data_IF_220241542790
#
_entry.id   IF_220241542790
#
_cell.length_a   1.000
_cell.length_b   1.000
_cell.length_c   1.000
_cell.angle_alpha   90.00
_cell.angle_beta   90.00
_cell.angle_gamma   90.00
#
_symmetry.space_group_name_H-M   'P 1'
#
loop_
_entity.id
_entity.type
_entity.pdbx_description
1 polymer ?
#
# COMPACT_ATOMS: atom_id res chain seq x y z
N UNK A 1 15.94 15.67 -24.22
CA UNK A 1 15.19 14.72 -23.61
C UNK A 1 14.52 15.52 -22.69
N UNK A 2 12.96 15.56 -22.59
CA UNK A 2 12.44 16.22 -21.37
C UNK A 2 12.76 15.05 -20.03
N UNK A 3 13.15 16.09 -19.01
CA UNK A 3 13.39 15.80 -18.07
C UNK A 3 11.52 15.56 -17.51
N UNK A 4 11.76 14.02 -16.84
CA UNK A 4 10.66 13.12 -16.37
C UNK A 4 9.89 14.45 -15.12
N UNK A 5 8.49 15.67 -15.45
CA UNK A 5 8.26 16.46 -14.89
C UNK A 5 7.06 15.37 -13.82
N UNK A 6 6.90 15.60 -12.98
CA UNK A 6 5.89 14.73 -12.06
C UNK A 6 4.74 16.13 -11.95
N UNK A 7 3.59 15.62 -11.93
CA UNK A 7 2.33 16.60 -12.50
C UNK A 7 2.29 17.29 -11.07
N UNK A 8 2.11 18.70 -11.01
CA UNK A 8 1.88 19.54 -10.10
C UNK A 8 1.10 19.23 -9.14
N UNK A 9 0.04 18.82 -9.28
CA UNK A 9 -1.04 17.73 -8.15
C UNK A 9 -0.28 16.98 -7.32
N UNK A 10 0.39 15.94 -7.78
CA UNK A 10 1.10 15.34 -7.07
C UNK A 10 2.35 15.62 -6.45
N UNK A 11 3.38 16.67 -6.97
CA UNK A 11 3.78 17.70 -6.23
C UNK A 11 3.53 18.28 -4.88
N UNK A 12 2.51 18.52 -4.90
CA UNK A 12 1.78 19.72 -3.85
C UNK A 12 1.26 18.99 -3.06
N UNK A 13 1.02 17.65 -3.21
CA UNK A 13 0.36 16.72 -1.77
C UNK A 13 1.69 15.83 -1.63
N UNK A 14 2.66 16.00 -2.07
CA UNK A 14 4.04 15.24 -1.48
C UNK A 14 4.75 16.26 -0.33
N UNK A 15 4.46 18.02 -0.82
CA UNK A 15 5.05 18.64 0.05
C UNK A 15 4.11 18.77 1.10
N UNK A 16 2.61 18.93 0.72
CA UNK A 16 1.70 18.66 2.39
C UNK A 16 2.00 17.73 3.32
N UNK A 17 2.50 16.42 2.93
CA UNK A 17 3.25 15.16 3.53
C UNK A 17 3.90 15.55 4.39
N UNK A 18 4.96 16.03 3.92
CA UNK A 18 6.34 16.49 4.00
C UNK A 18 6.20 17.49 5.30
N UNK A 19 5.17 18.41 4.89
CA UNK A 19 5.03 19.44 5.98
C UNK A 19 4.38 18.77 7.13
N UNK A 20 3.69 17.93 7.12
CA UNK A 20 2.57 17.19 7.85
C UNK A 20 2.98 16.28 8.89
N UNK A 21 4.04 15.75 8.30
CA UNK A 21 4.79 14.69 8.96
C UNK A 21 5.46 15.28 10.31
N UNK A 22 5.93 16.44 10.82
CA UNK A 22 6.70 17.00 11.57
C UNK A 22 5.90 17.68 12.72
N UNK A 23 4.29 17.72 12.43
CA UNK A 23 3.93 18.40 12.83
C UNK A 23 3.21 17.52 13.49
N UNK A 24 2.63 15.91 13.00
CA UNK A 24 2.20 14.47 14.08
C UNK A 24 3.56 13.98 14.62
N UNK A 25 4.58 14.38 14.65
CA UNK A 25 5.40 14.10 15.74
C UNK A 25 5.67 15.02 16.76
N UNK A 26 5.36 16.30 16.56
CA UNK A 26 5.16 17.27 18.25
C UNK A 26 4.16 17.40 18.84
N UNK A 27 2.63 16.47 17.97
CA UNK A 27 1.47 15.98 18.39
C UNK A 27 1.20 15.04 19.22
N UNK A 28 2.60 13.81 18.82
CA UNK A 28 2.65 11.89 19.69
C UNK A 28 3.68 12.53 20.62
N UNK A 29 4.31 13.68 21.08
CA UNK A 29 4.87 14.03 21.98
C UNK A 29 4.50 15.07 23.14
N UNK A 30 3.09 15.16 22.53
CA UNK A 30 2.19 15.89 23.59
C UNK A 30 1.61 15.03 24.83
N UNK A 31 1.37 15.72 26.12
CA UNK A 31 1.33 14.86 27.11
C UNK A 31 -0.14 14.35 27.09
N UNK A 32 -1.21 15.07 26.06
CA UNK A 32 -2.36 15.24 25.96
C UNK A 32 -2.76 13.72 25.09
N UNK A 33 -1.79 13.28 24.25
CA UNK A 33 -1.80 12.69 23.36
C UNK A 33 -1.82 10.95 24.16
N UNK A 34 -0.35 11.17 24.55
CA UNK A 34 0.21 10.46 24.92
C UNK A 34 -0.63 9.66 26.46
N UNK A 35 -1.43 10.19 27.09
CA UNK A 35 -2.66 9.95 27.41
C UNK A 35 -3.99 9.36 27.22
N UNK A 36 -3.85 9.18 25.88
CA UNK A 36 -5.40 8.99 25.04
C UNK A 36 -4.85 8.05 24.41
N UNK A 37 -5.14 6.19 24.09
CA UNK A 37 -4.53 5.58 23.66
C UNK A 37 -5.31 5.37 22.53
N UNK A 38 -6.19 5.91 22.28
CA UNK A 38 -6.96 6.09 21.10
C UNK A 38 -6.22 6.68 20.18
N UNK A 39 -6.46 8.47 20.18
CA UNK A 39 -5.45 9.62 19.66
C UNK A 39 -3.75 9.00 19.47
N UNK A 40 -3.01 8.25 20.35
CA UNK A 40 -1.58 7.46 20.49
C UNK A 40 -1.78 7.05 19.22
N UNK A 41 -2.74 5.92 19.01
CA UNK A 41 -3.07 4.98 18.07
C UNK A 41 -3.46 5.29 16.50
N UNK A 42 -4.18 6.45 16.22
CA UNK A 42 -4.81 7.12 14.98
C UNK A 42 -3.83 8.20 14.53
N UNK A 43 -2.97 8.91 15.55
CA UNK A 43 -1.94 9.35 15.34
C UNK A 43 -0.27 8.79 14.92
N UNK A 44 -0.50 7.20 15.45
CA UNK A 44 0.46 6.85 14.78
C UNK A 44 0.58 6.29 13.44
N UNK A 45 -0.87 5.70 13.27
CA UNK A 45 -0.96 5.23 12.28
C UNK A 45 -0.23 6.45 11.00
N UNK A 46 -1.38 7.80 11.50
CA UNK A 46 -0.71 8.73 10.24
C UNK A 46 0.78 9.02 9.82
N UNK A 47 1.31 8.99 11.38
CA UNK A 47 2.59 8.80 11.12
C UNK A 47 3.28 8.16 10.36
N UNK A 48 3.16 6.44 10.50
CA UNK A 48 3.54 5.86 9.61
C UNK A 48 3.27 6.14 8.16
N UNK A 49 2.34 6.42 7.93
CA UNK A 49 1.82 6.34 6.77
C UNK A 49 2.58 7.96 5.73
N UNK A 50 2.55 8.69 6.91
CA UNK A 50 3.52 10.28 5.53
C UNK A 50 4.71 9.81 6.08
N UNK A 51 5.79 8.97 6.91
CA UNK A 51 6.62 8.47 6.64
C UNK A 51 7.36 7.75 5.43
N UNK A 52 6.23 6.71 5.28
CA UNK A 52 6.34 6.20 3.86
C UNK A 52 5.89 6.76 2.41
N UNK A 53 4.97 7.83 2.73
CA UNK A 53 4.80 8.93 1.50
C UNK A 53 6.25 9.68 1.72
N UNK A 54 6.71 10.68 2.49
CA UNK A 54 7.90 11.38 2.30
C UNK A 54 9.30 10.73 2.19
N UNK A 55 9.54 8.89 2.25
CA UNK A 55 10.27 8.42 2.01
C UNK A 55 10.71 8.02 0.70
N UNK A 56 9.60 7.74 -0.27
CA UNK A 56 9.06 7.16 -1.28
C UNK A 56 9.22 9.20 -2.04
N UNK A 57 8.82 9.84 -1.85
CA UNK A 57 9.14 11.81 -2.33
C UNK A 57 10.36 11.71 -2.22
N UNK A 58 11.27 11.49 -1.28
CA UNK A 58 12.83 11.87 -1.31
C UNK A 58 13.38 10.93 -2.42
N UNK A 59 12.91 9.77 -2.31
CA UNK A 59 13.49 8.78 -3.57
C UNK A 59 13.42 9.49 -4.73
N UNK A 60 12.37 9.55 -5.26
CA UNK A 60 11.51 9.88 -6.10
C UNK A 60 12.71 11.24 -6.55
N UNK A 61 13.02 12.15 -5.74
CA UNK A 61 14.01 13.65 -5.96
C UNK A 61 15.03 13.21 -6.04
N UNK A 62 15.50 12.29 -5.35
CA UNK A 62 16.85 12.13 -5.67
C UNK A 62 17.12 11.39 -7.32
N UNK A 63 16.32 10.45 -7.21
CA UNK A 63 16.35 9.62 -8.73
C UNK A 63 16.00 10.76 -10.10
N UNK A 64 15.16 11.87 -9.90
CA UNK A 64 14.83 12.75 -10.62
C UNK A 64 16.34 13.96 -10.44
N UNK A 65 16.92 13.96 -9.90
CA UNK A 65 18.10 14.99 -9.83
C UNK A 65 19.42 14.11 -10.62
N UNK A 66 19.48 13.02 -10.13
CA UNK A 66 20.83 12.22 -10.77
C UNK A 66 20.61 11.65 -12.28
N UNK A 67 19.32 12.17 -12.33
CA UNK A 67 18.72 11.37 -13.81
C UNK A 67 19.19 12.79 -15.01
N UNK A 68 18.56 13.98 -14.25
CA UNK A 68 19.14 15.33 -14.51
C UNK A 68 20.71 15.41 -15.04
N UNK A 69 21.36 15.57 -13.64
CA UNK A 69 23.15 15.46 -13.51
C UNK A 69 23.88 14.29 -14.62
N UNK A 70 23.12 13.12 -14.91
CA UNK A 70 23.37 11.92 -16.03
C UNK A 70 23.20 12.45 -17.67
N UNK A 71 22.18 13.66 -17.93
CA UNK A 71 21.56 14.25 -18.74
C UNK A 71 22.52 15.10 -19.06
N UNK A 72 22.53 16.01 -18.33
CA UNK A 72 23.80 17.22 -18.30
C UNK A 72 25.36 16.86 -18.71
N UNK A 73 25.83 15.76 -17.75
CA UNK A 73 27.23 15.44 -18.22
C UNK A 73 27.19 14.57 -19.61
N UNK A 74 26.00 13.55 -20.09
CA UNK A 74 26.20 12.90 -21.34
C UNK A 74 26.28 14.53 -22.59
N UNK A 75 25.99 15.75 -22.46
CA UNK A 75 26.30 16.38 -23.41
C UNK A 75 27.41 17.37 -22.81
N UNK A 76 28.18 17.00 -22.05
CA UNK A 76 29.24 18.10 -21.72
C UNK A 76 30.81 17.23 -21.74
N UNK A 77 30.49 16.04 -22.12
CA UNK A 77 31.38 15.11 -22.08
C UNK A 77 31.78 14.76 -23.80
N UNK A 78 32.71 14.60 -23.95
CA UNK A 78 33.36 13.95 -25.15
C UNK A 78 33.97 12.78 -25.53
N UNK A 79 34.53 12.32 -24.05
CA UNK A 79 34.91 10.74 -23.88
C UNK A 79 34.04 9.67 -24.08
N UNK A 80 33.87 8.99 -24.76
CA UNK A 80 33.15 7.73 -25.56
C UNK A 80 32.80 6.72 -24.15
N UNK A 81 33.83 6.49 -23.17
CA UNK A 81 33.45 5.56 -22.08
C UNK A 81 31.90 6.52 -21.11
N UNK A 82 32.76 7.85 -20.55
CA UNK A 82 31.55 8.41 -19.80
C UNK A 82 30.33 8.61 -20.58
N UNK A 83 30.04 8.88 -21.78
CA UNK A 83 28.88 8.82 -22.61
C UNK A 83 28.36 7.06 -22.42
N UNK A 84 28.92 6.33 -22.18
CA UNK A 84 28.18 4.78 -22.45
C UNK A 84 27.89 5.24 -21.12
N UNK A 85 28.77 5.16 -19.83
CA UNK A 85 28.25 5.43 -18.68
C UNK A 85 27.05 6.24 -18.31
N UNK A 86 26.78 7.22 -18.75
CA UNK A 86 25.88 8.41 -18.89
C UNK A 86 24.45 8.13 -19.12
N UNK A 87 24.92 7.25 -20.44
CA UNK A 87 23.40 6.93 -21.29
C UNK A 87 22.72 5.58 -20.49
N UNK A 88 23.61 4.65 -19.72
CA UNK A 88 23.21 3.21 -18.70
C UNK A 88 22.38 4.00 -17.22
N UNK A 89 22.73 5.04 -17.14
CA UNK A 89 22.47 6.04 -16.15
C UNK A 89 21.15 6.28 -16.43
N UNK A 90 21.15 7.30 -16.98
CA UNK A 90 19.96 7.46 -17.79
C UNK A 90 18.72 7.06 -17.68
N UNK A 91 18.74 5.90 -18.44
CA UNK A 91 17.99 4.66 -18.59
C UNK A 91 17.71 3.93 -17.48
N UNK A 92 18.84 3.47 -16.31
CA UNK A 92 18.37 2.44 -14.98
C UNK A 92 17.44 4.12 -14.12
N UNK A 93 17.78 4.99 -14.19
CA UNK A 93 16.93 5.95 -13.46
C UNK A 93 15.79 6.22 -13.98
N UNK A 94 15.44 6.82 -15.03
CA UNK A 94 14.20 6.66 -15.73
C UNK A 94 13.24 5.44 -15.62
N UNK A 95 13.47 4.17 -15.91
CA UNK A 95 12.82 3.25 -15.25
C UNK A 95 12.78 3.18 -13.66
N UNK A 96 13.67 3.53 -12.47
CA UNK A 96 13.50 4.05 -11.30
C UNK A 96 12.48 5.04 -10.94
N UNK A 97 12.25 6.23 -12.18
CA UNK A 97 11.51 7.65 -11.98
C UNK A 97 9.96 6.36 -11.95
N UNK A 98 9.83 5.86 -13.08
CA UNK A 98 8.49 5.58 -13.05
C UNK A 98 7.69 4.54 -12.46
N UNK A 99 8.66 3.79 -12.02
CA UNK A 99 8.19 2.79 -10.62
C UNK A 99 7.92 3.83 -9.49
N UNK A 100 9.01 4.27 -8.77
CA UNK A 100 8.68 5.71 -7.65
C UNK A 100 7.53 6.27 -8.05
N UNK A 101 6.83 6.71 -9.23
CA UNK A 101 6.27 7.82 -9.52
C UNK A 101 4.52 7.29 -9.18
N UNK A 102 4.70 5.35 -9.63
CA UNK A 102 3.48 4.54 -9.22
C UNK A 102 3.43 4.40 -8.03
N UNK A 103 4.49 4.08 -7.04
CA UNK A 103 3.98 3.62 -5.98
C UNK A 103 3.75 5.35 -4.99
N UNK A 104 4.66 6.34 -5.07
CA UNK A 104 3.94 7.27 -4.71
C UNK A 104 2.18 8.05 -5.23
N UNK A 105 1.57 7.54 -5.92
CA UNK A 105 0.47 7.83 -6.28
C UNK A 105 -0.36 6.54 -5.78
N UNK A 106 -0.35 5.24 -5.44
CA UNK A 106 -1.01 4.32 -4.63
C UNK A 106 -0.46 5.05 -3.19
N UNK A 107 0.79 5.66 -2.65
CA UNK A 107 0.79 5.87 -1.27
C UNK A 107 -0.18 7.16 -1.06
N UNK A 108 -0.48 7.93 -1.99
CA UNK A 108 -1.20 8.63 -1.49
C UNK A 108 -3.12 8.96 -1.70
N UNK A 109 -3.62 8.03 -2.44
CA UNK A 109 -4.57 7.27 -2.21
C UNK A 109 -4.96 7.50 -0.61
N UNK A 110 -6.49 8.13 -0.10
CA UNK A 110 -6.65 8.21 1.13
C UNK A 110 -6.67 6.81 1.58
N UNK A 111 -6.75 6.28 2.84
CA UNK A 111 -7.27 4.99 3.39
C UNK A 111 -8.96 4.77 3.39
N UNK A 112 -9.45 3.44 3.24
CA UNK A 112 -10.45 3.58 3.14
C UNK A 112 -10.82 3.59 4.73
N UNK A 113 -12.06 4.07 5.03
CA UNK A 113 -12.23 4.29 6.51
C UNK A 113 -12.90 2.92 6.90
N UNK A 114 -13.00 2.31 6.01
CA UNK A 114 -13.93 0.74 6.43
C UNK A 114 -12.50 -0.35 6.72
N UNK A 115 -11.34 -0.02 6.58
CA UNK A 115 -10.43 -0.81 6.06
C UNK A 115 -9.61 -1.88 7.44
N UNK A 116 -10.24 -0.92 8.82
CA UNK A 116 -9.80 -1.18 9.60
C UNK A 116 -11.00 -2.42 10.75
N UNK A 117 -12.40 -2.58 9.80
CA UNK A 117 -12.97 -3.28 10.12
C UNK A 117 -13.22 -4.70 9.80
N UNK A 118 -13.61 -5.44 10.83
CA UNK A 118 -13.83 -6.36 10.40
C UNK A 118 -14.72 -6.67 9.32
N UNK A 119 -14.38 -7.83 8.20
CA UNK A 119 -15.09 -7.88 7.03
C UNK A 119 -16.37 -9.08 7.65
N UNK A 120 -17.88 -9.17 7.78
CA UNK A 120 -18.50 -10.40 7.73
C UNK A 120 -18.74 -10.86 6.26
N UNK A 121 -18.43 -12.29 6.11
CA UNK A 121 -18.63 -12.98 4.62
C UNK A 121 -19.57 -14.15 4.84
N UNK A 122 -20.02 -13.99 4.31
CA UNK A 122 -21.50 -14.87 3.79
C UNK A 122 -21.23 -15.80 2.72
N UNK A 123 -21.35 -17.08 2.66
CA UNK A 123 -21.28 -18.17 2.01
C UNK A 123 -22.61 -18.70 1.58
N UNK A 124 -23.09 -19.01 0.92
CA UNK A 124 -24.52 -19.91 0.61
C UNK A 124 -24.43 -20.85 -0.51
N UNK A 125 -24.83 -21.76 -0.44
CA UNK A 125 -25.00 -22.89 -1.29
C UNK A 125 -26.12 -22.43 -2.06
N UNK A 126 -26.21 -22.52 -3.55
CA UNK A 126 -27.05 -22.13 -4.63
C UNK A 126 -27.49 -23.26 -5.59
N UNK A 127 -28.27 -22.93 -6.66
CA UNK A 127 -28.74 -23.99 -7.18
C UNK A 127 -27.98 -24.88 -7.50
N UNK A 128 -27.49 -26.13 -6.89
CA UNK A 128 -26.85 -27.28 -6.99
C UNK A 128 -26.31 -28.23 -6.67
N UNK A 129 -27.82 -28.42 -5.60
CA UNK A 129 -27.54 -30.01 -4.08
C UNK A 129 -26.70 -29.68 -3.81
N UNK A 130 -26.32 -31.34 -3.64
CA UNK A 130 -25.11 -31.60 -2.36
C UNK A 130 -23.78 -30.85 -2.72
N UNK A 131 -23.77 -31.12 -4.22
CA UNK A 131 -22.32 -30.68 -4.79
C UNK A 131 -21.39 -28.97 -4.66
N UNK A 132 -23.07 -28.47 -4.95
CA UNK A 132 -22.96 -26.64 -4.24
C UNK A 132 -22.23 -26.57 -2.94
N UNK A 133 -23.22 -27.37 -1.57
CA UNK A 133 -22.50 -27.44 -0.23
C UNK A 133 -20.93 -27.94 -0.09
N UNK A 134 -20.74 -28.87 -0.66
CA UNK A 134 -18.99 -29.29 -1.16
C UNK A 134 -18.95 -27.81 -1.72
N UNK A 135 -18.59 -27.38 -2.72
CA UNK A 135 -17.76 -26.41 -2.69
C UNK A 135 -18.05 -24.96 -1.77
N UNK A 136 -19.12 -25.12 -1.14
CA UNK A 136 -18.92 -24.01 -0.04
C UNK A 136 -17.78 -24.33 0.60
N UNK A 137 -17.91 -25.85 1.35
CA UNK A 137 -17.05 -26.11 2.26
C UNK A 137 -15.19 -26.28 1.72
N UNK A 138 -15.40 -26.15 0.56
CA UNK A 138 -13.87 -25.55 0.19
C UNK A 138 -13.71 -24.12 -0.11
N UNK A 139 -14.42 -23.16 0.25
CA UNK A 139 -14.95 -21.88 -0.33
C UNK A 139 -13.96 -21.83 1.08
N UNK A 140 -15.00 -22.22 2.56
CA UNK A 140 -14.38 -22.01 3.37
C UNK A 140 -13.00 -22.68 3.87
N UNK A 141 -12.98 -23.40 3.30
CA UNK A 141 -11.34 -23.93 3.47
C UNK A 141 -10.04 -22.76 2.71
N UNK A 142 -10.52 -22.42 1.76
CA UNK A 142 -9.27 -21.66 0.94
C UNK A 142 -9.42 -20.41 1.63
N UNK A 143 -10.44 -19.81 2.48
CA UNK A 143 -10.46 -18.26 3.21
C UNK A 143 -9.95 -18.54 4.38
N UNK A 144 -9.80 -19.52 5.32
CA UNK A 144 -9.15 -20.07 6.53
C UNK A 144 -7.82 -19.89 6.53
N UNK A 145 -7.40 -20.83 5.38
CA UNK A 145 -5.47 -20.64 4.64
C UNK A 145 -5.35 -19.62 4.38
N UNK A 146 -6.03 -18.52 3.48
CA UNK A 146 -5.70 -17.57 3.42
C UNK A 146 -5.61 -16.42 4.77
N UNK A 147 -6.28 -16.42 5.68
CA UNK A 147 -6.28 -15.56 6.89
C UNK A 147 -5.44 -16.29 7.83
N UNK A 148 -5.12 -17.48 7.83
CA UNK A 148 -4.19 -18.27 8.54
C UNK A 148 -2.55 -16.99 7.81
N UNK A 149 -2.57 -17.80 6.72
CA UNK A 149 -1.21 -16.88 6.04
C UNK A 149 -1.07 -15.05 6.32
N UNK A 150 -1.71 -14.69 6.24
CA UNK A 150 -1.84 -13.26 6.63
C UNK A 150 -2.20 -12.99 8.26
N UNK A 151 -2.05 -14.02 9.06
CA UNK A 151 -2.01 -13.70 10.40
C UNK A 151 -3.31 -12.96 10.75
N UNK A 152 -4.93 -13.23 9.90
CA UNK A 152 -6.22 -12.92 10.22
C UNK A 152 -6.95 -14.04 10.99
N UNK A 153 -7.64 -13.56 11.88
CA UNK A 153 -8.43 -14.20 12.84
C UNK A 153 -10.15 -14.43 12.11
N UNK A 154 -10.33 -15.88 12.30
CA UNK A 154 -11.91 -16.20 11.60
C UNK A 154 -12.40 -16.84 12.82
N UNK A 155 -13.59 -15.53 12.89
CA UNK A 155 -14.64 -16.13 13.98
C UNK A 155 -15.87 -16.57 13.76
N UNK A 156 -16.35 -17.50 13.45
CA UNK A 156 -17.71 -18.33 12.71
C UNK A 156 -18.98 -17.55 13.72
N UNK A 157 -19.46 -16.89 13.06
CA UNK A 157 -20.90 -16.42 13.73
C UNK A 157 -22.21 -17.88 13.45
N UNK A 158 -22.13 -18.32 11.84
CA UNK A 158 -23.38 -19.29 11.54
C UNK A 158 -22.41 -20.79 10.39
N UNK A 159 -23.25 -21.36 11.32
CA UNK A 159 -23.10 -22.33 10.32
C UNK A 159 -24.24 -23.62 9.87
N UNK A 160 -24.56 -23.78 8.84
CA UNK A 160 -25.25 -24.80 8.55
C UNK A 160 -25.07 -25.58 7.73
N UNK A 161 -25.12 -27.16 7.94
CA UNK A 161 -24.34 -28.24 7.30
C UNK A 161 -25.06 -28.81 6.38
N UNK A 162 -25.06 -29.58 5.85
CA UNK A 162 -25.78 -30.40 4.35
C UNK A 162 -25.44 -31.99 4.62
N UNK A 163 -25.47 -32.65 3.83
CA UNK A 163 -25.07 -34.00 3.42
C UNK A 163 -23.33 -33.98 4.80
N UNK A 164 -23.02 -34.83 4.81
CA UNK A 164 -21.48 -35.39 5.80
C UNK A 164 -20.30 -34.78 4.52
N UNK A 165 -19.44 -33.33 5.00
CA UNK A 165 -18.99 -32.44 4.42
C UNK A 165 -19.15 -31.45 3.84
N UNK A 166 -20.79 -31.20 3.72
CA UNK A 166 -20.93 -30.16 2.83
C UNK A 166 -21.69 -28.94 3.29
N UNK A 167 -21.54 -27.89 3.24
CA UNK A 167 -22.14 -26.41 4.19
C UNK A 167 -23.09 -25.96 3.62
N UNK A 168 -24.61 -25.78 3.79
CA UNK A 168 -25.38 -25.02 3.02
C UNK A 168 -25.41 -23.69 3.02
N UNK A 169 -24.64 -22.80 4.28
CA UNK A 169 -24.81 -21.76 4.55
C UNK A 169 -23.81 -21.15 5.85
N UNK A 170 -22.27 -20.60 5.55
CA UNK A 170 -21.80 -19.89 6.52
C UNK A 170 -21.42 -18.37 6.53
N UNK A 171 -21.76 -18.22 8.09
CA UNK A 171 -21.48 -16.58 7.88
C UNK A 171 -20.14 -16.63 8.90
N UNK A 172 -19.11 -15.45 8.60
CA UNK A 172 -18.18 -15.62 9.96
C UNK A 172 -17.65 -14.38 9.37
N UNK A 173 -16.48 -14.07 10.49
CA UNK A 173 -16.01 -12.56 10.13
C UNK A 173 -14.40 -12.74 10.08
N UNK A 174 -13.72 -11.92 9.67
CA UNK A 174 -12.31 -11.95 9.39
C UNK A 174 -12.00 -10.73 9.88
N UNK A 175 -10.64 -10.45 10.65
CA UNK A 175 -10.34 -9.87 11.56
C UNK A 175 -8.84 -9.71 11.21
#
# INVERSE_FOLDING_TARGET
MKSPNIDPRLQQRLEEAELRLPEVDSQLASPEVLSSPKRLKDLGRERARLDEIVTASRELRSAIEGHSEAVELLQETDDPEMKGLAEEEISVLGKRIEQLALQVRELLIPPDPLEDRAAVVEIRAGAGGDEAGLFVADILRMYRRFAERNRWSIDLMNLSEGIPGSIKEVIFTVR
#
